data_IF_613672663094
#
_entry.id   IF_613672663094
#
_cell.length_a   1.000
_cell.length_b   1.000
_cell.length_c   1.000
_cell.angle_alpha   90.00
_cell.angle_beta   90.00
_cell.angle_gamma   90.00
#
_symmetry.space_group_name_H-M   'P 1'
#
loop_
_entity.id
_entity.type
_entity.pdbx_description
1 polymer ?
#
# COMPACT_ATOMS: atom_id res chain seq x y z
N UNK A 1 12.86 -20.45 -22.84
CA UNK A 1 12.25 -18.81 -23.11
C UNK A 1 13.95 -18.41 -22.38
N UNK A 2 14.85 -18.08 -22.07
CA UNK A 2 15.74 -17.47 -21.95
C UNK A 2 15.51 -16.38 -21.88
N UNK A 3 15.62 -15.68 -20.60
CA UNK A 3 15.14 -13.64 -20.64
C UNK A 3 17.19 -13.08 -21.53
N UNK A 4 16.75 -12.82 -22.18
CA UNK A 4 17.50 -11.45 -23.04
C UNK A 4 18.86 -11.08 -22.36
N UNK A 5 19.93 -10.83 -22.42
CA UNK A 5 20.89 -10.39 -21.78
C UNK A 5 19.94 -9.15 -21.33
N UNK A 6 19.45 -8.13 -21.85
CA UNK A 6 18.73 -7.23 -22.10
C UNK A 6 18.04 -6.90 -20.74
N UNK A 7 16.68 -8.38 -20.27
CA UNK A 7 16.02 -8.48 -19.20
C UNK A 7 16.90 -8.30 -17.86
N UNK A 8 17.72 -9.29 -18.52
CA UNK A 8 18.58 -9.62 -17.48
C UNK A 8 19.34 -7.56 -16.32
N UNK A 9 19.56 -6.72 -17.74
CA UNK A 9 19.84 -5.72 -17.37
C UNK A 9 18.79 -4.66 -16.82
N UNK A 10 17.64 -4.80 -17.48
CA UNK A 10 16.53 -3.98 -16.61
C UNK A 10 16.62 -4.87 -15.10
N UNK A 11 16.39 -6.09 -15.13
CA UNK A 11 16.50 -6.37 -13.97
C UNK A 11 17.28 -6.10 -13.02
N UNK A 12 18.43 -6.22 -13.07
CA UNK A 12 19.77 -5.51 -12.02
C UNK A 12 19.68 -3.95 -11.77
N UNK A 13 19.22 -3.54 -13.26
CA UNK A 13 18.84 -2.01 -12.78
C UNK A 13 18.12 -1.72 -12.09
N UNK A 14 16.18 -2.37 -12.01
CA UNK A 14 15.33 -2.12 -11.11
C UNK A 14 15.79 -2.21 -9.88
N UNK A 15 16.72 -3.32 -9.31
CA UNK A 15 16.95 -4.09 -8.47
C UNK A 15 17.64 -2.53 -7.47
N UNK A 16 19.01 -2.07 -8.22
CA UNK A 16 19.68 -1.28 -7.58
C UNK A 16 19.23 0.17 -7.64
N UNK A 17 18.01 0.47 -8.48
CA UNK A 17 17.66 1.98 -8.27
C UNK A 17 16.68 1.61 -6.78
N UNK A 18 16.09 0.48 -6.52
CA UNK A 18 15.11 0.20 -5.28
C UNK A 18 15.99 -0.01 -4.39
N UNK A 19 17.04 -0.47 -4.47
CA UNK A 19 18.21 -0.94 -3.38
C UNK A 19 18.39 0.61 -2.98
N UNK A 20 18.75 1.46 -3.82
CA UNK A 20 19.56 2.93 -3.61
C UNK A 20 18.62 3.81 -2.76
N UNK A 21 17.30 3.43 -3.33
CA UNK A 21 16.16 4.21 -2.78
C UNK A 21 16.11 3.96 -1.23
N UNK A 22 15.97 2.51 -0.95
CA UNK A 22 16.28 2.11 0.19
C UNK A 22 17.42 2.54 1.24
N UNK A 23 18.51 2.25 1.03
CA UNK A 23 19.86 2.92 1.51
C UNK A 23 19.51 4.43 1.80
N UNK A 24 19.07 4.98 0.43
CA UNK A 24 18.72 6.62 0.89
C UNK A 24 18.33 6.85 1.84
N UNK A 25 16.84 6.42 2.06
CA UNK A 25 15.98 6.48 3.05
C UNK A 25 16.62 6.19 4.01
N UNK A 26 17.25 4.62 4.49
CA UNK A 26 18.20 4.32 5.88
C UNK A 26 19.02 4.32 6.39
N UNK A 27 20.28 5.40 5.17
CA UNK A 27 21.08 5.49 6.26
C UNK A 27 21.50 7.13 5.40
N UNK A 28 20.71 8.00 4.42
CA UNK A 28 21.32 9.45 4.67
C UNK A 28 20.04 10.33 4.92
N UNK A 29 18.99 9.54 4.84
CA UNK A 29 17.71 10.47 6.00
C UNK A 29 18.36 10.13 7.36
N UNK A 30 19.48 10.39 7.93
CA UNK A 30 19.44 10.74 9.28
C UNK A 30 18.70 11.85 10.12
N UNK A 31 17.19 12.15 9.69
CA UNK A 31 16.71 13.09 10.30
C UNK A 31 15.77 12.02 11.41
N UNK A 32 16.60 12.12 12.89
CA UNK A 32 15.28 11.72 14.09
C UNK A 32 13.91 11.60 13.48
N UNK A 33 13.36 11.10 12.86
CA UNK A 33 11.79 10.77 12.56
C UNK A 33 11.39 9.86 13.57
N UNK A 34 10.55 10.34 14.56
CA UNK A 34 10.29 9.34 15.61
C UNK A 34 9.24 8.24 15.38
N UNK A 35 9.75 7.68 16.05
CA UNK A 35 8.52 5.81 15.36
C UNK A 35 7.26 6.89 15.06
N UNK A 36 6.39 7.39 15.83
CA UNK A 36 5.35 7.98 15.05
C UNK A 36 5.19 8.81 13.68
N UNK A 37 6.61 9.88 13.94
CA UNK A 37 6.66 9.93 12.20
C UNK A 37 6.82 9.37 11.62
N UNK A 38 7.09 8.15 11.02
CA UNK A 38 7.98 7.04 10.32
C UNK A 38 6.35 6.74 9.99
N UNK A 39 5.66 5.96 11.70
CA UNK A 39 4.16 5.12 11.53
C UNK A 39 3.18 6.15 10.94
N UNK A 40 3.03 7.24 11.31
CA UNK A 40 1.81 8.32 10.72
C UNK A 40 2.25 9.24 10.04
N UNK A 41 3.74 9.51 9.63
CA UNK A 41 3.47 10.65 8.57
C UNK A 41 3.37 11.86 8.80
N UNK A 42 3.80 12.76 10.13
CA UNK A 42 3.56 14.13 10.13
C UNK A 42 2.15 14.44 10.40
N UNK A 43 1.05 13.80 10.23
CA UNK A 43 -0.26 14.46 10.57
C UNK A 43 -0.58 15.06 8.91
N UNK A 44 0.60 15.30 8.35
CA UNK A 44 0.00 16.18 7.38
C UNK A 44 1.02 15.81 5.79
N UNK A 45 0.75 14.41 5.33
CA UNK A 45 0.62 13.72 4.49
C UNK A 45 -0.33 14.37 3.95
N UNK A 46 -0.43 14.65 2.75
CA UNK A 46 -1.77 15.18 1.79
C UNK A 46 -2.60 13.51 1.09
N UNK A 47 -3.68 13.91 0.47
CA UNK A 47 -4.49 12.53 0.81
C UNK A 47 -4.35 12.03 -0.09
N UNK A 48 -3.71 12.38 -1.17
CA UNK A 48 -3.29 12.03 -3.22
C UNK A 48 -2.00 10.83 -2.42
N UNK A 49 -0.58 11.36 -2.03
CA UNK A 49 0.35 10.44 -1.78
C UNK A 49 -0.22 9.02 -0.82
N UNK A 50 -1.28 9.46 0.56
CA UNK A 50 -1.32 8.54 1.22
C UNK A 50 -2.41 7.34 0.27
N UNK A 51 -3.36 7.64 -0.57
CA UNK A 51 -3.92 6.68 -1.19
C UNK A 51 -3.06 6.04 -2.39
N UNK A 52 -1.97 6.33 -2.97
CA UNK A 52 -1.46 6.48 -3.81
C UNK A 52 -0.16 5.01 -2.68
N UNK A 53 0.09 4.68 -1.65
CA UNK A 53 0.89 4.26 -0.83
C UNK A 53 -0.30 3.19 -0.30
N UNK A 54 -1.51 3.10 -0.03
CA UNK A 54 -2.51 2.09 0.55
C UNK A 54 -2.57 1.41 -0.84
N UNK A 55 -2.75 2.17 -1.75
CA UNK A 55 -3.06 1.06 -2.96
C UNK A 55 -1.65 0.36 -3.49
N UNK A 56 -0.38 1.11 -3.36
CA UNK A 56 0.51 0.11 -3.35
C UNK A 56 0.80 -1.08 -2.82
N UNK A 57 0.51 -0.85 -1.39
CA UNK A 57 0.17 -1.82 -0.32
C UNK A 57 -0.85 -2.80 -0.57
N UNK A 58 -1.69 -2.44 -0.86
CA UNK A 58 -2.76 -3.39 -1.49
C UNK A 58 -2.39 -4.37 -2.84
N UNK A 59 -1.69 -4.02 -4.10
CA UNK A 59 -1.45 -4.39 -4.71
C UNK A 59 -0.50 -5.05 -4.39
N UNK A 60 -0.54 -6.79 -4.71
CA UNK A 60 0.50 -8.03 -4.60
C UNK A 60 0.57 -8.38 -6.17
N UNK A 61 2.23 -8.76 -6.52
CA UNK A 61 2.17 -9.45 -7.66
C UNK A 61 1.08 -10.68 -8.03
N UNK A 62 0.80 -11.42 -7.35
CA UNK A 62 0.10 -12.51 -7.20
C UNK A 62 -1.64 -11.82 -7.78
N UNK A 63 -1.72 -10.84 -7.23
CA UNK A 63 -3.19 -9.95 -7.83
C UNK A 63 -2.89 -9.35 -9.52
N UNK A 64 -1.93 -9.03 -9.29
CA UNK A 64 -1.79 -8.89 -10.81
C UNK A 64 -1.63 -9.81 -11.98
N UNK A 65 -1.33 -11.15 -11.84
CA UNK A 65 -1.08 -12.02 -12.53
C UNK A 65 -2.79 -12.61 -12.42
N UNK A 66 -3.31 -12.83 -11.43
CA UNK A 66 -4.46 -13.93 -10.85
C UNK A 66 -5.62 -12.94 -11.56
N UNK A 67 -5.70 -12.16 -11.51
CA UNK A 67 -6.66 -11.51 -12.16
C UNK A 67 -7.11 -11.85 -13.58
N UNK A 68 -6.22 -11.36 -14.33
CA UNK A 68 -6.27 -11.90 -15.68
C UNK A 68 -6.58 -13.43 -16.01
N UNK A 69 -6.02 -14.19 -15.35
CA UNK A 69 -6.27 -15.68 -15.07
C UNK A 69 -7.50 -16.22 -14.31
N UNK A 70 -8.31 -15.28 -13.83
CA UNK A 70 -9.49 -15.58 -13.35
C UNK A 70 -10.64 -14.91 -14.44
N UNK A 71 -10.08 -13.91 -14.63
CA UNK A 71 -11.27 -13.38 -16.25
C UNK A 71 -10.94 -14.28 -17.60
N UNK A 72 -10.13 -14.93 -17.50
CA UNK A 72 -9.89 -15.86 -19.01
C UNK A 72 -10.96 -17.05 -18.86
N UNK A 73 -10.71 -17.46 -17.69
CA UNK A 73 -11.53 -18.61 -17.16
C UNK A 73 -12.90 -18.53 -16.47
N UNK A 74 -13.16 -17.13 -15.56
CA UNK A 74 -14.75 -17.13 -15.46
C UNK A 74 -15.29 -16.15 -15.73
N UNK A 75 -14.60 -15.14 -17.13
CA UNK A 75 -15.22 -14.67 -17.72
C UNK A 75 -15.41 -12.99 -17.04
N UNK A 76 -16.54 -11.99 -17.22
CA UNK A 76 -16.65 -10.55 -17.08
C UNK A 76 -17.40 -10.47 -15.12
N UNK A 77 -17.18 -12.09 -14.61
CA UNK A 77 -17.44 -11.84 -12.88
C UNK A 77 -17.41 -11.29 -12.29
N UNK A 78 -15.48 -11.02 -12.34
CA UNK A 78 -14.40 -10.50 -11.44
C UNK A 78 -14.98 -8.91 -11.66
N UNK A 79 -15.95 -8.18 -12.25
CA UNK A 79 -16.29 -6.82 -11.85
C UNK A 79 -17.19 -6.49 -10.49
N UNK A 80 -17.92 -7.91 -10.13
CA UNK A 80 -18.21 -7.32 -9.06
C UNK A 80 -17.47 -7.13 -7.75
N UNK A 81 -16.52 -7.80 -7.82
CA UNK A 81 -15.50 -7.60 -6.72
C UNK A 81 -14.47 -6.45 -6.89
N UNK A 82 -14.26 -6.03 -8.26
CA UNK A 82 -14.04 -4.32 -8.45
C UNK A 82 -15.27 -3.60 -8.07
N UNK A 83 -16.48 -3.67 -8.17
CA UNK A 83 -17.65 -2.98 -7.39
C UNK A 83 -18.06 -3.24 -5.78
N UNK A 84 -17.43 -3.96 -5.12
CA UNK A 84 -17.50 -4.60 -4.02
C UNK A 84 -16.33 -3.67 -2.92
N UNK A 85 -15.03 -3.59 -3.69
CA UNK A 85 -14.45 -2.76 -3.37
C UNK A 85 -14.63 -1.01 -3.49
N UNK A 86 -14.99 -0.93 -4.31
CA UNK A 86 -15.63 0.69 -4.35
C UNK A 86 -16.78 0.88 -3.41
N UNK A 87 -17.38 -0.08 -3.02
CA UNK A 87 -18.38 0.13 -1.54
C UNK A 87 -17.69 0.55 -0.37
N UNK A 88 -16.91 -1.03 -0.04
CA UNK A 88 -16.26 -1.29 1.18
C UNK A 88 -15.49 0.40 1.56
N UNK A 89 -14.40 0.65 0.20
CA UNK A 89 -13.94 1.79 0.67
C UNK A 89 -14.90 3.08 1.37
N UNK A 90 -15.83 3.03 0.39
CA UNK A 90 -17.05 4.21 0.93
C UNK A 90 -17.01 4.11 2.33
N UNK A 91 -17.75 2.89 2.79
CA UNK A 91 -17.89 2.35 3.84
C UNK A 91 -17.14 2.98 4.83
N UNK A 92 -15.69 2.52 4.88
CA UNK A 92 -14.80 2.78 5.54
C UNK A 92 -14.31 4.21 5.63
N UNK A 93 -14.49 4.76 4.26
CA UNK A 93 -14.05 6.10 4.53
C UNK A 93 -15.03 7.06 5.76
N UNK A 94 -16.79 6.91 5.38
CA UNK A 94 -17.69 7.35 6.28
C UNK A 94 -17.76 7.15 7.81
N UNK A 95 -17.64 5.51 8.12
CA UNK A 95 -17.56 5.05 9.79
C UNK A 95 -16.66 4.86 10.33
N UNK A 96 -15.07 4.61 9.42
CA UNK A 96 -13.76 3.75 10.52
C UNK A 96 -12.96 5.46 10.35
N UNK A 97 -12.81 6.03 9.18
CA UNK A 97 -11.98 7.10 9.42
C UNK A 97 -11.82 8.72 10.57
N UNK A 98 -13.32 8.53 10.62
CA UNK A 98 -13.74 9.68 11.89
C UNK A 98 -13.62 9.27 13.03
N UNK A 99 -13.46 7.90 13.60
CA UNK A 99 -13.51 7.30 14.64
C UNK A 99 -12.15 7.21 15.12
N UNK A 100 -11.48 6.69 14.08
CA UNK A 100 -9.91 6.09 14.38
C UNK A 100 -9.14 8.29 14.28
N UNK A 101 -9.97 9.36 13.87
CA UNK A 101 -9.13 10.64 13.72
C UNK A 101 -9.56 10.95 15.14
N UNK A 102 -10.63 10.63 16.01
CA UNK A 102 -10.72 10.81 17.40
C UNK A 102 -10.39 10.37 18.42
N UNK A 103 -9.70 9.01 18.27
CA UNK A 103 -8.93 8.31 18.99
C UNK A 103 -6.86 8.82 19.43
N UNK A 104 -6.75 9.38 17.84
CA UNK A 104 -5.19 10.27 17.75
C UNK A 104 -4.42 9.56 18.00
N UNK A 105 -4.39 7.83 17.90
CA UNK A 105 -3.68 6.91 18.20
C UNK A 105 -3.66 6.01 17.01
N UNK A 106 -1.86 5.87 15.95
CA UNK A 106 -2.04 5.43 14.87
C UNK A 106 -2.12 3.88 15.22
N UNK A 107 -2.71 3.35 16.28
CA UNK A 107 -2.37 1.57 16.47
C UNK A 107 -3.37 1.12 16.45
N UNK A 108 -3.82 0.32 15.57
CA UNK A 108 -5.37 -0.58 15.66
C UNK A 108 -5.83 -1.34 17.34
N UNK A 109 -4.49 -1.33 17.77
CA UNK A 109 -4.24 -1.99 19.77
C UNK A 109 -5.12 -0.65 20.05
N UNK A 110 -5.07 0.48 19.90
CA UNK A 110 -5.47 1.75 20.29
C UNK A 110 -7.35 1.69 20.80
N UNK A 111 -7.53 1.38 19.76
CA UNK A 111 -8.89 1.21 19.72
C UNK A 111 -9.68 -0.44 20.28
N UNK A 112 -8.55 -1.34 20.43
CA UNK A 112 -9.04 -2.59 21.08
C UNK A 112 -9.00 -1.96 22.76
N UNK A 113 -7.91 -1.86 23.12
CA UNK A 113 -8.04 -1.30 24.40
C UNK A 113 -8.55 -0.28 25.29
N UNK A 114 -9.25 0.45 24.17
CA UNK A 114 -10.97 1.40 24.74
C UNK A 114 -11.91 1.01 24.94
N UNK A 115 -12.30 -0.47 24.10
CA UNK A 115 -13.19 -1.25 23.93
C UNK A 115 -13.11 -2.03 25.27
N UNK A 116 -11.81 -2.42 25.13
CA UNK A 116 -11.80 -3.90 26.42
C UNK A 116 -10.67 -3.67 27.84
#
# INVERSE_FOLDING_TARGET
MYLGWIDYGVLALLLIISGAIGIYQGCLRSKKVSTQEFLVGDGRMKILPTAMSLLASLTSAASLLGMPVEVYYYGTMFIYCIFSWFISTYITMKFFIPKYHYIGNASIYAYLEERW
#
